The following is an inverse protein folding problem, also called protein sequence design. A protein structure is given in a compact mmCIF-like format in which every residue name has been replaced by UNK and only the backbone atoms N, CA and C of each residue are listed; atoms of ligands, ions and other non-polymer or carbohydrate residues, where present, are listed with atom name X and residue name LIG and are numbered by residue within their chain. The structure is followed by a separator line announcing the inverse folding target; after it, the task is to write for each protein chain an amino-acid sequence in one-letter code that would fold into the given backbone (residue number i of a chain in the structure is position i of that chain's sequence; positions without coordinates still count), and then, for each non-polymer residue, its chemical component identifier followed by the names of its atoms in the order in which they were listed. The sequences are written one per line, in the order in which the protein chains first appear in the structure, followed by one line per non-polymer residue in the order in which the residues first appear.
data_IF_084525140176
#
_entry.id   IF_084525140176
#
_cell.length_a   1.000
_cell.length_b   1.000
_cell.length_c   1.000
_cell.angle_alpha   90.00
_cell.angle_beta   90.00
_cell.angle_gamma   90.00
#
_symmetry.space_group_name_H-M   'P 1'
#
loop_
_entity.id
_entity.type
_entity.pdbx_description
1 polymer ?
#
# COMPACT_ATOMS: atom_id res chain seq x y z
N UNK A 1 -2.58 -6.84 -23.69
CA UNK A 1 -1.44 -6.95 -23.31
C UNK A 1 -1.22 -8.09 -22.55
N UNK A 2 -0.37 -9.34 -22.48
CA UNK A 2 0.01 -10.13 -21.58
C UNK A 2 1.25 -9.65 -20.86
N UNK A 3 1.11 -8.50 -20.25
CA UNK A 3 1.92 -7.95 -19.14
C UNK A 3 2.12 -8.58 -18.08
N UNK A 4 3.63 -9.17 -17.51
CA UNK A 4 3.67 -9.69 -16.57
C UNK A 4 4.42 -8.45 -15.77
N UNK A 5 4.67 -8.79 -14.48
CA UNK A 5 5.70 -8.25 -13.82
C UNK A 5 7.11 -8.03 -14.25
N UNK A 6 8.13 -7.27 -14.15
CA UNK A 6 9.43 -7.19 -14.81
C UNK A 6 10.33 -8.30 -13.74
N UNK A 7 11.02 -8.65 -13.66
CA UNK A 7 11.97 -9.34 -12.90
C UNK A 7 12.83 -8.47 -11.60
N UNK A 8 12.66 -6.66 -11.86
CA UNK A 8 12.99 -6.00 -11.40
C UNK A 8 12.00 -6.03 -9.90
N UNK A 9 10.83 -5.70 -10.59
CA UNK A 9 9.35 -5.37 -10.07
C UNK A 9 9.17 -6.67 -8.92
N UNK A 10 9.23 -7.59 -9.73
CA UNK A 10 9.31 -9.27 -8.56
C UNK A 10 10.58 -9.12 -7.84
N UNK A 11 11.39 -8.71 -7.84
CA UNK A 11 12.54 -8.87 -6.89
C UNK A 11 12.29 -7.90 -5.86
N UNK A 12 11.78 -6.38 -5.86
CA UNK A 12 11.28 -5.24 -5.14
C UNK A 12 10.41 -5.94 -4.40
N UNK A 13 8.96 -6.47 -4.96
CA UNK A 13 7.93 -6.99 -3.96
C UNK A 13 8.09 -7.67 -3.18
N UNK A 14 9.12 -9.10 -3.90
CA UNK A 14 9.71 -10.06 -2.89
C UNK A 14 10.28 -9.13 -1.75
N UNK A 15 10.77 -8.00 -1.50
CA UNK A 15 11.37 -7.75 -0.36
C UNK A 15 10.87 -6.80 0.09
N UNK A 16 10.06 -6.82 -0.19
CA UNK A 16 8.80 -5.90 0.56
C UNK A 16 7.83 -6.66 1.22
N UNK A 17 7.87 -8.21 1.22
CA UNK A 17 6.71 -8.88 1.39
C UNK A 17 7.33 -10.15 1.02
N UNK A 18 8.36 -10.25 2.46
CA UNK A 18 9.52 -12.05 2.12
C UNK A 18 8.70 -13.25 2.12
N UNK A 19 7.52 -12.94 3.51
CA UNK A 19 6.44 -14.25 3.19
C UNK A 19 6.26 -14.91 1.88
N UNK A 20 6.46 -13.94 0.50
CA UNK A 20 6.25 -14.80 -0.74
C UNK A 20 6.75 -15.42 -0.73
N UNK A 21 8.20 -15.25 -0.46
CA UNK A 21 8.92 -16.28 -1.03
C UNK A 21 9.01 -18.02 -0.37
N UNK A 22 7.99 -17.54 0.71
CA UNK A 22 7.76 -19.55 1.35
C UNK A 22 6.97 -20.10 0.36
N UNK A 23 6.57 -20.13 -1.05
CA UNK A 23 5.98 -20.59 -1.92
C UNK A 23 4.22 -20.51 -1.40
N UNK A 24 3.20 -21.13 -2.23
CA UNK A 24 2.06 -20.81 -2.19
C UNK A 24 1.15 -20.38 -2.64
N UNK A 25 -0.57 -20.85 -2.42
CA UNK A 25 -1.32 -20.22 -3.42
C UNK A 25 -1.35 -18.37 -3.20
N UNK A 26 -1.63 -18.09 -2.37
CA UNK A 26 -1.42 -16.51 -1.36
C UNK A 26 -0.57 -15.63 -2.92
N UNK A 27 0.80 -16.67 -2.77
CA UNK A 27 1.90 -15.57 -4.07
C UNK A 27 1.21 -14.94 -5.31
N UNK A 28 0.14 -16.02 -5.78
CA UNK A 28 -0.27 -15.63 -6.97
C UNK A 28 -1.32 -14.53 -6.47
N UNK A 29 -2.12 -15.02 -5.63
CA UNK A 29 -3.11 -13.83 -5.20
C UNK A 29 -2.64 -12.24 -4.98
N UNK A 30 -1.53 -11.98 -4.20
CA UNK A 30 -0.77 -10.79 -3.56
C UNK A 30 -0.24 -10.22 -5.22
N UNK A 31 0.54 -11.00 -6.14
CA UNK A 31 0.91 -10.59 -7.30
C UNK A 31 -0.53 -9.99 -8.12
N UNK A 32 -1.13 -10.67 -8.00
CA UNK A 32 -2.81 -10.44 -9.09
C UNK A 32 -3.26 -9.09 -8.44
N UNK A 33 -3.39 -8.98 -7.07
CA UNK A 33 -3.70 -7.68 -6.45
C UNK A 33 -3.12 -6.79 -6.74
N UNK A 34 -1.92 -6.59 -7.16
CA UNK A 34 -0.44 -5.56 -7.10
C UNK A 34 -0.80 -5.36 -8.45
N UNK A 35 -1.18 -6.41 -9.43
CA UNK A 35 -1.45 -6.12 -11.15
C UNK A 35 -2.50 -5.25 -10.80
N UNK A 36 -3.59 -5.90 -11.05
CA UNK A 36 -5.08 -4.86 -10.12
C UNK A 36 -4.41 -3.09 -9.70
N UNK A 37 -4.02 -3.46 -8.94
CA UNK A 37 -3.66 -2.04 -8.25
C UNK A 37 -2.82 -1.36 -9.39
N UNK A 38 -1.80 -1.69 -10.03
CA UNK A 38 -1.13 -0.50 -11.16
C UNK A 38 -1.84 -0.39 -12.18
N UNK A 39 -3.48 -1.07 -12.66
CA UNK A 39 -4.25 -0.88 -13.62
C UNK A 39 -5.24 0.08 -13.59
N UNK A 40 -5.24 -0.26 -11.84
CA UNK A 40 -6.11 1.08 -11.52
C UNK A 40 -5.43 2.47 -11.57
N UNK A 41 -4.24 2.21 -11.03
CA UNK A 41 -3.52 3.97 -11.39
C UNK A 41 -2.83 4.25 -12.63
N UNK A 42 -3.02 3.69 -13.61
CA UNK A 42 -3.60 3.89 -14.87
C UNK A 42 -2.12 4.11 -15.96
N UNK A 43 -1.05 3.46 -15.96
CA UNK A 43 -0.15 2.47 -16.63
C UNK A 43 1.05 4.27 -16.71
N UNK A 44 2.41 3.71 -17.78
CA UNK A 44 3.34 3.23 -17.08
C UNK A 44 4.46 4.49 -16.73
N UNK A 45 5.44 3.92 -15.65
CA UNK A 45 6.25 4.44 -14.78
C UNK A 45 5.62 5.19 -13.49
N UNK A 46 4.22 4.72 -12.85
CA UNK A 46 4.33 5.11 -11.51
C UNK A 46 5.31 4.70 -10.79
N UNK A 47 6.43 3.75 -10.94
CA UNK A 47 7.48 3.13 -10.11
C UNK A 47 8.69 3.39 -11.06
N UNK A 48 9.38 3.45 -10.78
CA UNK A 48 11.16 3.51 -11.34
C UNK A 48 11.70 2.65 -11.48
N UNK A 49 11.80 1.84 -12.32
CA UNK A 49 12.07 0.44 -12.99
C UNK A 49 13.33 0.26 -12.10
N UNK A 50 13.52 0.10 -11.02
CA UNK A 50 14.87 -0.62 -10.20
C UNK A 50 13.92 -1.19 -8.80
N UNK A 51 14.75 -2.13 -8.37
CA UNK A 51 14.67 -2.36 -7.22
C UNK A 51 14.43 -1.92 -5.93
N UNK A 52 14.76 -1.07 -5.32
CA UNK A 52 14.65 0.00 -4.53
C UNK A 52 13.59 0.66 -4.67
N UNK A 53 13.20 1.11 -5.77
CA UNK A 53 11.43 2.23 -5.88
C UNK A 53 10.77 1.00 -5.89
N UNK A 54 10.65 -0.33 -6.23
CA UNK A 54 9.42 -1.38 -6.13
C UNK A 54 9.39 -1.86 -4.92
N UNK A 55 10.82 -2.07 -3.83
CA UNK A 55 10.87 -2.08 -2.57
C UNK A 55 9.88 -1.16 -1.96
N UNK A 56 10.33 0.17 -1.71
CA UNK A 56 9.67 1.20 -1.40
C UNK A 56 8.48 1.65 -1.41
N UNK A 57 8.01 1.55 -2.53
CA UNK A 57 6.29 0.95 -2.97
C UNK A 57 5.78 -0.01 -2.46
N UNK A 58 6.67 -1.09 -2.67
CA UNK A 58 5.78 -2.42 -1.61
C UNK A 58 5.54 -2.19 -0.41
N UNK A 59 6.55 -1.26 0.14
CA UNK A 59 6.16 -1.06 1.73
C UNK A 59 5.47 -0.08 2.38
N UNK A 60 5.35 0.59 1.16
CA UNK A 60 3.96 1.61 1.26
C UNK A 60 2.59 1.29 1.32
N UNK A 61 2.26 0.23 0.42
CA UNK A 61 1.08 -0.83 -0.15
C UNK A 61 1.17 -1.99 1.48
N UNK A 62 2.03 -2.15 2.09
CA UNK A 62 2.46 -3.18 3.08
C UNK A 62 1.37 -2.66 4.19
N UNK A 63 1.79 -1.72 4.49
CA UNK A 63 1.55 -0.41 5.50
C UNK A 63 -0.60 -1.07 5.76
N UNK A 64 -1.19 -1.20 4.65
CA UNK A 64 -2.74 -1.32 4.17
C UNK A 64 -2.89 -2.85 4.15
N UNK A 65 -1.95 -3.41 3.41
CA UNK A 65 -2.38 -4.66 3.50
C UNK A 65 -2.25 -5.66 4.85
N UNK A 66 -1.27 -5.42 5.78
CA UNK A 66 -0.84 -5.97 7.01
C UNK A 66 -2.27 -5.43 7.99
N UNK A 67 -3.24 -4.76 7.58
CA UNK A 67 -4.58 -3.98 8.40
C UNK A 67 -5.28 -4.75 7.61
N UNK A 68 -5.66 -4.75 6.74
CA UNK A 68 -7.02 -6.06 5.77
C UNK A 68 -7.11 -6.62 4.80
N UNK A 69 -5.83 -7.22 4.76
CA UNK A 69 -5.54 -8.29 3.58
C UNK A 69 -6.43 -8.70 2.71
N UNK A 70 -7.21 -9.32 3.29
CA UNK A 70 -8.35 -9.83 2.77
C UNK A 70 -9.84 -8.95 2.25
N UNK A 71 -9.60 -7.51 2.36
CA UNK A 71 -11.01 -6.75 2.44
C UNK A 71 -10.21 -6.10 0.82
N UNK A 72 -11.66 -6.35 -0.17
CA UNK A 72 -11.24 -6.01 -1.93
C UNK A 72 -11.73 -4.71 -1.55
N UNK A 73 -12.49 -3.91 -0.70
CA UNK A 73 -12.98 -2.41 -0.78
C UNK A 73 -11.87 -1.88 -0.42
N UNK A 74 -10.78 -2.25 0.16
CA UNK A 74 -9.49 -1.63 0.50
C UNK A 74 -8.22 -1.66 -0.45
N UNK A 75 -8.40 -2.92 -1.59
CA UNK A 75 -8.05 -2.99 -2.90
C UNK A 75 -7.95 -1.74 -3.85
N UNK A 76 -9.70 -1.50 -3.65
CA UNK A 76 -10.30 -0.93 -4.78
C UNK A 76 -9.92 0.54 -3.96
N UNK A 77 -9.73 0.88 -2.97
CA UNK A 77 -9.73 2.30 -2.38
C UNK A 77 -7.95 2.82 -2.47
N UNK A 78 -7.29 2.09 -2.49
CA UNK A 78 -5.87 1.86 -2.47
C UNK A 78 -5.33 2.14 -3.91
N UNK A 79 -6.15 1.64 -4.75
CA UNK A 79 -5.98 1.90 -6.73
C UNK A 79 -7.07 3.12 -6.63
N UNK A 80 -7.50 3.93 -6.25
CA UNK A 80 -8.23 4.96 -6.36
C UNK A 80 -7.48 6.24 -5.51
N UNK A 81 -6.67 6.07 -4.81
CA UNK A 81 -6.20 7.04 -4.01
C UNK A 81 -4.20 6.72 -4.30
N UNK A 82 -4.06 6.53 -5.35
CA UNK A 82 -2.76 6.45 -6.13
C UNK A 82 -1.53 7.67 -5.07
N UNK A 83 -1.83 8.76 -4.69
CA UNK A 83 -1.40 9.94 -4.19
C UNK A 83 -0.69 8.81 -2.65
N UNK A 84 -1.59 8.75 -1.98
CA UNK A 84 -0.91 8.56 -0.47
C UNK A 84 0.25 7.14 -0.75
N UNK A 85 0.63 6.49 -2.13
CA UNK A 85 1.64 5.63 -2.09
C UNK A 85 2.89 6.46 -2.79
N UNK A 86 2.51 7.45 -3.68
CA UNK A 86 3.17 8.43 -4.62
C UNK A 86 4.27 9.50 -3.24
N UNK A 87 3.12 10.03 -2.62
CA UNK A 87 3.62 11.64 -1.79
C UNK A 87 4.02 11.47 -0.70
N UNK A 88 3.29 10.05 0.21
CA UNK A 88 3.80 9.75 1.45
C UNK A 88 4.76 9.11 1.79
N UNK A 89 5.63 9.10 3.30
CA UNK A 89 6.76 7.89 3.15
C UNK A 89 5.50 7.40 4.01
N UNK A 90 6.85 6.25 4.53
CA UNK A 90 5.99 4.61 4.87
C UNK A 90 5.68 5.23 6.39
N UNK A 91 6.56 5.74 7.30
CA UNK A 91 6.62 6.37 8.58
C UNK A 91 5.83 7.06 8.54
N UNK A 92 5.21 8.41 7.60
CA UNK A 92 3.91 8.99 7.88
C UNK A 92 2.53 8.25 8.13
N UNK A 93 2.61 7.29 6.66
CA UNK A 93 1.77 5.84 6.86
C UNK A 93 1.23 5.30 7.90
N UNK A 94 2.57 4.53 8.42
CA UNK A 94 2.58 3.92 9.53
C UNK A 94 1.85 4.98 10.84
N UNK A 95 3.09 5.85 11.25
CA UNK A 95 2.10 6.65 12.21
C UNK A 95 1.02 7.47 12.29
N UNK A 96 0.06 7.65 10.72
CA UNK A 96 -0.85 7.93 11.01
C UNK A 96 -1.94 6.73 11.12
N UNK A 97 -1.67 5.33 10.88
CA UNK A 97 -2.42 4.50 11.32
C UNK A 97 -2.62 4.21 12.66
N UNK A 98 -1.16 3.88 13.19
CA UNK A 98 -0.65 4.34 14.74
C UNK A 98 -1.79 5.60 15.80
N UNK A 99 -1.47 6.45 14.97
CA UNK A 99 -2.64 7.71 15.65
C UNK A 99 -3.96 7.26 15.52
N UNK A 100 -4.83 6.73 14.88
CA UNK A 100 -6.08 5.70 15.16
C UNK A 100 -6.32 4.49 15.87
N UNK A 101 -5.46 4.32 15.53
CA UNK A 101 -5.53 2.73 16.44
C UNK A 101 -5.25 3.19 18.59
N UNK A 102 -4.22 4.21 18.09
CA UNK A 102 -4.39 4.17 19.79
C UNK A 102 -5.71 5.17 20.29
N UNK A 103 -6.75 5.40 19.91
CA UNK A 103 -7.96 5.52 20.24
C UNK A 103 -9.02 4.78 20.21
N UNK A 104 -8.35 3.23 20.34
CA UNK A 104 -9.55 1.89 19.84
C UNK A 104 -10.07 1.52 18.88
N UNK A 105 -9.82 2.55 17.84
CA UNK A 105 -10.00 1.94 16.90
C UNK A 105 -9.80 0.86 15.95
N UNK A 106 -9.68 -0.10 15.21
CA UNK A 106 -9.27 -1.66 15.25
C UNK A 106 -8.73 -0.97 13.75
N UNK A 107 -7.48 -1.85 13.10
CA UNK A 107 -6.60 -1.92 12.02
C UNK A 107 -7.06 -1.71 10.69
N UNK A 108 -8.26 -2.52 10.89
CA UNK A 108 -9.36 -2.16 9.22
C UNK A 108 -9.99 -0.93 9.02
N UNK A 109 -10.68 -0.71 10.58
CA UNK A 109 -11.22 0.71 10.66
C UNK A 109 -10.51 2.08 10.58
N UNK A 110 -8.62 2.04 10.98
CA UNK A 110 -8.02 2.99 10.50
C UNK A 110 -7.80 3.39 9.07
N UNK A 111 -7.35 2.12 8.24
CA UNK A 111 -7.43 1.62 7.47
C UNK A 111 -8.57 2.27 6.25
N UNK A 112 -9.71 2.04 6.65
CA UNK A 112 -11.10 2.50 6.00
C UNK A 112 -11.12 4.16 6.41
N UNK A 113 -10.75 5.04 7.18
CA UNK A 113 -10.38 5.76 7.39
C UNK A 113 -9.59 6.79 6.79
N UNK A 114 -8.37 6.24 6.50
CA UNK A 114 -7.42 6.98 5.67
C UNK A 114 -7.67 6.67 4.08
N UNK A 115 -7.53 5.66 3.97
CA UNK A 115 -7.60 5.07 2.35
C UNK A 115 -8.82 6.46 1.57
N UNK A 116 -9.88 6.55 1.68
CA UNK A 116 -10.74 7.37 1.43
C UNK A 116 -10.65 8.84 1.39
N UNK A 117 -9.76 9.25 2.29
CA UNK A 117 -9.72 10.76 3.31
C UNK A 117 -8.28 10.91 2.99
N UNK A 118 -7.41 11.21 1.72
CA UNK A 118 -5.69 10.98 1.80
C UNK A 118 -5.48 12.26 2.27
N UNK A 119 -5.67 13.63 2.12
CA UNK A 119 -5.79 14.60 2.85
C UNK A 119 -5.70 14.23 4.38
N UNK A 120 -5.72 13.87 5.05
CA UNK A 120 -5.88 13.31 6.65
C UNK A 120 -4.33 13.28 6.91
N UNK A 121 -3.71 12.56 5.73
CA UNK A 121 -1.71 12.59 6.22
C UNK A 121 -1.81 14.55 6.27
N UNK A 122 -2.43 15.21 5.64
CA UNK A 122 -1.51 16.90 5.81
C UNK A 122 -2.16 17.33 6.89
N UNK A 123 -2.67 16.83 8.37
CA UNK A 123 -3.07 17.10 9.59
C UNK A 123 -2.07 16.90 9.89
N UNK A 124 -1.51 17.78 11.30
CA UNK A 124 -0.78 17.43 12.22
C UNK A 124 -1.46 17.02 13.27
N UNK A 125 -2.20 15.76 13.81
CA UNK A 125 -2.73 15.01 14.29
C UNK A 125 -2.49 14.72 16.16
N UNK A 126 -1.05 15.34 16.03
CA UNK A 126 -0.51 15.26 17.85
C UNK A 126 -0.66 16.84 18.07
N UNK A 127 -0.81 18.00 17.48
CA UNK A 127 -1.17 19.55 17.58
C UNK A 127 -2.64 19.49 17.58
N UNK A 128 -3.36 19.91 18.38
CA UNK A 128 -4.88 20.66 18.91
C UNK A 128 -4.68 21.72 17.98
N UNK A 129 -5.32 22.07 16.53
CA UNK A 129 -5.46 23.29 16.21
C UNK A 129 -7.00 24.05 16.92
N UNK A 130 -6.35 24.90 17.64
CA UNK A 130 -7.08 25.95 19.03
C UNK A 130 -7.65 27.04 17.87
#
# INVERSE_FOLDING_TARGET
MVGGFSTVAVAGVCLAYPSVLRGGVEIGCLFVKLRKLFEEFGSEDVVEENVESWYAFGRKVRVFYDLGFESEEMWELMGRNRSLFMECSEGALVNKTDYFCRFGIGKEEAALLILPNPDVMSFDLEKPVI
#
